data_IF_991691622857
#
_entry.id   IF_991691622857
#
_cell.length_a   1.000
_cell.length_b   1.000
_cell.length_c   1.000
_cell.angle_alpha   90.00
_cell.angle_beta   90.00
_cell.angle_gamma   90.00
#
_symmetry.space_group_name_H-M   'P 1'
#
loop_
_entity.id
_entity.type
_entity.pdbx_description
1 polymer ?
#
# COMPACT_ATOMS: atom_id res chain seq x y z
N UNK A 1 -1.91 2.47 3.13
CA UNK A 1 -0.62 2.50 4.29
C UNK A 1 -1.12 2.89 5.49
N UNK A 2 -0.47 2.85 6.76
CA UNK A 2 -1.15 3.34 8.01
C UNK A 2 -1.78 2.63 8.94
N UNK A 3 -2.39 1.59 8.74
CA UNK A 3 -3.13 0.70 9.00
C UNK A 3 -2.60 -0.46 9.87
N UNK A 4 -2.63 -1.27 10.19
CA UNK A 4 -2.29 -2.70 10.84
C UNK A 4 -2.78 -3.58 9.71
N UNK A 5 -1.58 -4.88 9.44
CA UNK A 5 -1.96 -5.80 8.48
C UNK A 5 -2.22 -7.17 9.48
N UNK A 6 -2.63 -8.53 9.40
CA UNK A 6 -2.44 -9.45 9.84
C UNK A 6 -2.38 -10.73 8.86
N UNK A 7 -1.52 -11.39 8.67
CA UNK A 7 -1.33 -12.33 7.69
C UNK A 7 -1.13 -13.48 8.38
N UNK A 8 -2.10 -14.45 8.28
CA UNK A 8 -2.37 -15.52 8.96
C UNK A 8 -2.13 -17.22 8.48
N UNK A 9 -1.93 -17.87 8.80
CA UNK A 9 -1.16 -18.84 8.91
C UNK A 9 -1.45 -20.52 9.48
N UNK A 10 -1.23 -21.57 8.95
CA UNK A 10 -1.75 -22.89 9.15
C UNK A 10 -1.58 -23.02 10.66
N UNK A 11 -2.80 -23.25 11.33
CA UNK A 11 -2.22 -23.94 13.13
C UNK A 11 -2.65 -24.78 12.86
N UNK A 12 -1.65 -25.57 13.74
CA UNK A 12 -1.16 -26.97 13.96
C UNK A 12 -1.15 -27.17 15.29
N UNK A 13 -1.23 -28.15 16.04
CA UNK A 13 -0.80 -28.77 17.12
C UNK A 13 0.74 -29.45 17.05
N UNK A 14 1.17 -29.41 18.25
CA UNK A 14 2.72 -29.96 18.39
C UNK A 14 3.81 -29.54 17.41
N UNK A 15 3.62 -28.06 17.21
CA UNK A 15 4.42 -26.98 16.38
C UNK A 15 6.01 -26.84 16.91
N UNK A 16 6.65 -27.76 16.51
CA UNK A 16 8.01 -27.01 16.48
C UNK A 16 8.69 -26.04 16.31
N UNK A 17 8.42 -25.65 14.88
CA UNK A 17 9.18 -24.18 14.46
C UNK A 17 7.58 -23.50 13.34
N UNK A 18 7.89 -22.18 13.74
CA UNK A 18 7.29 -21.29 12.89
C UNK A 18 8.30 -20.62 12.27
N UNK A 19 8.31 -20.21 11.01
CA UNK A 19 9.17 -19.36 10.15
C UNK A 19 8.23 -18.14 9.41
N UNK A 20 8.44 -17.42 9.22
CA UNK A 20 8.27 -16.26 8.32
C UNK A 20 9.16 -15.51 7.56
N UNK A 21 9.22 -16.01 6.48
CA UNK A 21 10.34 -15.14 5.21
C UNK A 21 9.49 -14.45 4.47
N UNK A 22 10.28 -12.85 4.50
CA UNK A 22 9.85 -11.88 3.74
C UNK A 22 10.72 -11.28 3.27
N UNK A 23 10.05 -11.25 1.78
CA UNK A 23 10.88 -10.78 0.72
C UNK A 23 10.40 -9.36 -0.01
N UNK A 24 10.96 -8.06 0.63
CA UNK A 24 10.14 -6.81 -0.11
C UNK A 24 10.24 -6.70 -1.28
N UNK A 25 9.74 -5.82 -2.12
CA UNK A 25 9.89 -5.34 -3.29
C UNK A 25 11.29 -4.86 -3.27
N UNK A 26 11.32 -4.00 -2.69
CA UNK A 26 12.61 -3.57 -2.39
C UNK A 26 13.48 -3.27 -0.76
N UNK A 27 14.51 -3.86 -1.42
CA UNK A 27 15.54 -3.88 0.00
C UNK A 27 15.64 -5.09 0.78
N UNK A 28 16.04 -5.86 1.37
CA UNK A 28 16.65 -6.98 1.62
C UNK A 28 15.92 -8.01 2.46
N UNK A 29 15.73 -9.17 2.77
CA UNK A 29 14.77 -10.36 2.76
C UNK A 29 14.91 -9.71 4.83
N UNK A 30 13.89 -10.72 5.08
CA UNK A 30 14.29 -10.40 6.67
C UNK A 30 13.32 -11.79 7.37
N UNK A 31 13.98 -12.29 8.40
CA UNK A 31 13.27 -13.81 8.75
C UNK A 31 12.57 -13.55 10.39
N UNK A 32 11.35 -13.67 10.60
CA UNK A 32 10.95 -13.98 11.73
C UNK A 32 10.94 -15.15 12.24
N UNK A 33 11.62 -15.77 13.30
CA UNK A 33 11.42 -17.08 13.69
C UNK A 33 10.92 -17.58 15.03
N UNK A 34 10.28 -18.91 15.34
CA UNK A 34 9.97 -19.12 16.80
C UNK A 34 10.08 -20.74 16.49
N UNK A 35 10.91 -20.72 17.75
CA UNK A 35 11.66 -22.48 17.91
C UNK A 35 10.83 -22.74 19.59
N UNK A 36 9.67 -23.83 19.72
CA UNK A 36 8.79 -24.03 20.70
C UNK A 36 9.70 -24.83 21.45
N UNK A 37 11.00 -25.69 21.53
CA UNK A 37 11.65 -26.35 22.40
C UNK A 37 12.26 -25.48 23.15
N UNK A 38 12.78 -23.81 22.45
CA UNK A 38 13.36 -23.42 23.37
C UNK A 38 12.61 -21.53 23.94
N UNK A 39 11.28 -21.94 23.39
CA UNK A 39 10.32 -20.77 23.81
C UNK A 39 10.69 -19.26 22.91
N UNK A 40 11.46 -19.42 21.87
CA UNK A 40 12.70 -18.30 21.92
C UNK A 40 12.08 -18.07 20.37
N UNK A 41 11.96 -16.62 19.92
CA UNK A 41 11.87 -15.47 18.72
C UNK A 41 13.24 -15.43 18.30
N UNK A 42 13.25 -15.74 17.24
CA UNK A 42 14.89 -15.37 16.30
C UNK A 42 14.12 -14.36 15.45
N UNK A 43 14.86 -13.01 15.45
CA UNK A 43 14.56 -11.94 14.99
C UNK A 43 15.56 -11.88 13.80
N UNK A 44 15.71 -11.47 12.27
CA UNK A 44 16.94 -10.96 11.02
C UNK A 44 16.66 -10.51 10.44
N UNK A 45 17.14 -9.13 10.36
CA UNK A 45 16.49 -8.01 9.63
C UNK A 45 15.36 -7.46 9.77
N UNK A 46 13.95 -7.48 10.62
CA UNK A 46 12.82 -7.15 10.38
C UNK A 46 12.47 -6.31 11.69
N UNK A 47 12.07 -5.53 10.57
CA UNK A 47 11.83 -4.21 11.72
C UNK A 47 11.14 -4.20 12.59
N UNK A 48 10.74 -3.66 13.73
CA UNK A 48 10.16 -3.74 15.32
C UNK A 48 8.87 -3.31 14.65
N UNK A 49 8.30 -2.88 13.38
CA UNK A 49 6.88 -2.89 12.99
C UNK A 49 6.33 -4.38 12.60
N UNK A 50 6.96 -5.61 12.44
CA UNK A 50 6.48 -6.81 12.35
C UNK A 50 6.76 -7.71 13.38
N UNK A 51 5.57 -8.14 14.16
CA UNK A 51 5.58 -9.04 14.98
C UNK A 51 4.83 -10.40 15.25
N UNK A 52 5.11 -11.01 15.86
CA UNK A 52 4.12 -12.07 16.15
C UNK A 52 2.62 -11.22 16.84
N UNK A 53 1.54 -11.78 16.36
CA UNK A 53 0.30 -11.70 16.65
C UNK A 53 -0.46 -12.21 18.05
N UNK A 54 0.00 -13.25 18.07
CA UNK A 54 0.00 -14.16 19.14
C UNK A 54 0.78 -14.85 19.30
N UNK A 55 0.72 -15.95 20.27
CA UNK A 55 1.46 -17.24 20.74
C UNK A 55 2.13 -17.98 19.63
N UNK A 56 3.14 -17.83 18.78
CA UNK A 56 3.46 -18.66 17.39
C UNK A 56 3.20 -19.95 17.31
N UNK A 57 2.78 -20.95 18.64
CA UNK A 57 3.03 -22.41 18.84
C UNK A 57 1.34 -22.68 18.66
N UNK A 58 0.80 -21.65 19.09
CA UNK A 58 -0.66 -21.78 19.25
C UNK A 58 -1.48 -21.42 17.84
N UNK A 59 -1.10 -19.96 17.46
CA UNK A 59 -1.27 -19.22 16.39
C UNK A 59 -0.50 -18.87 15.45
N UNK A 60 0.07 -18.96 14.59
CA UNK A 60 1.23 -17.91 13.66
C UNK A 60 1.40 -17.01 12.84
N UNK A 61 0.12 -16.35 13.10
CA UNK A 61 -0.14 -15.07 12.53
C UNK A 61 1.19 -14.15 12.72
N UNK A 62 1.62 -13.32 11.44
CA UNK A 62 2.09 -11.99 11.59
C UNK A 62 1.13 -10.77 11.85
N UNK A 63 1.69 -10.19 12.39
CA UNK A 63 0.89 -8.77 12.14
C UNK A 63 2.32 -7.50 11.93
N UNK A 64 1.87 -6.83 10.81
CA UNK A 64 2.54 -5.72 10.51
C UNK A 64 1.80 -4.84 11.28
N UNK A 65 2.21 -3.72 11.79
CA UNK A 65 1.82 -2.73 12.28
C UNK A 65 2.30 -0.94 10.82
N UNK A 66 1.48 -0.56 11.25
CA UNK A 66 1.80 0.67 10.65
C UNK A 66 2.42 0.40 9.14
N UNK A 67 1.68 -0.19 8.24
CA UNK A 67 1.81 -0.26 7.24
C UNK A 67 2.27 0.92 6.23
N UNK A 68 2.99 0.46 5.48
CA UNK A 68 3.87 1.35 4.50
C UNK A 68 4.67 0.64 3.21
N UNK A 69 4.96 1.41 2.42
CA UNK A 69 5.36 1.01 0.66
C UNK A 69 6.25 -0.30 1.06
N UNK A 70 7.22 0.40 1.88
CA UNK A 70 8.66 -0.95 2.18
C UNK A 70 8.01 -2.47 2.77
N UNK A 71 6.71 -2.56 2.96
CA UNK A 71 6.37 -3.50 3.90
C UNK A 71 5.58 -4.31 2.46
N UNK A 72 5.48 -4.03 1.18
CA UNK A 72 4.95 -4.83 -0.52
C UNK A 72 6.19 -5.98 -0.50
N UNK A 73 5.66 -7.05 -0.70
CA UNK A 73 6.67 -8.07 -0.87
C UNK A 73 6.07 -9.64 -0.93
N UNK A 74 6.63 -10.78 -0.81
CA UNK A 74 6.63 -11.66 -0.46
C UNK A 74 6.24 -12.49 1.06
N UNK A 75 5.65 -12.63 1.39
CA UNK A 75 5.26 -13.09 2.50
C UNK A 75 5.29 -14.86 2.89
N UNK A 76 6.03 -15.40 3.00
CA UNK A 76 5.90 -17.17 3.35
C UNK A 76 6.13 -17.65 4.70
N UNK A 77 4.89 -18.22 5.12
CA UNK A 77 4.74 -18.98 6.51
C UNK A 77 5.27 -20.01 6.32
N UNK A 78 6.19 -20.56 7.09
CA UNK A 78 6.54 -22.03 7.15
C UNK A 78 5.94 -22.34 8.11
N UNK A 79 5.51 -23.72 8.82
CA UNK A 79 4.92 -24.24 10.21
C UNK A 79 5.66 -25.52 10.10
N UNK A 80 6.56 -26.07 10.83
CA UNK A 80 6.90 -27.55 11.26
C UNK A 80 5.97 -28.23 12.42
N UNK A 81 5.73 -29.05 12.17
CA UNK A 81 4.65 -29.60 13.12
C UNK A 81 5.24 -31.49 12.80
N UNK A 82 4.09 -32.05 14.05
CA UNK A 82 4.66 -33.53 14.18
C UNK A 82 3.84 -33.98 12.82
N UNK A 83 3.22 -33.88 12.23
CA UNK A 83 2.36 -34.57 11.03
C UNK A 83 2.77 -33.73 9.97
N UNK A 84 4.00 -32.82 9.82
CA UNK A 84 4.61 -32.82 8.42
C UNK A 84 5.02 -31.02 8.14
N UNK A 85 5.12 -30.43 7.16
CA UNK A 85 5.23 -29.14 7.22
C UNK A 85 4.61 -28.48 6.53
N UNK A 86 4.07 -27.47 6.70
CA UNK A 86 3.17 -26.56 5.85
C UNK A 86 3.52 -25.39 5.30
N UNK A 87 2.66 -24.82 4.33
CA UNK A 87 3.16 -23.20 3.82
C UNK A 87 2.41 -22.47 3.76
N UNK A 88 2.03 -20.83 3.78
CA UNK A 88 1.23 -20.37 3.25
C UNK A 88 2.20 -19.36 2.41
N UNK A 89 1.62 -18.64 1.31
CA UNK A 89 2.60 -17.53 0.60
C UNK A 89 1.30 -16.71 0.40
N UNK A 90 2.02 -15.32 0.55
CA UNK A 90 1.03 -14.20 0.33
C UNK A 90 2.11 -12.60 -0.16
N UNK A 91 1.66 -12.51 -1.44
CA UNK A 91 1.88 -11.09 -1.95
C UNK A 91 1.11 -9.99 -1.42
N UNK A 92 1.65 -9.38 -0.54
CA UNK A 92 1.27 -7.83 0.30
C UNK A 92 1.43 -6.76 -0.65
N UNK A 93 -0.25 -5.70 -1.42
CA UNK A 93 0.42 -4.97 -2.20
C UNK A 93 0.18 -3.92 -1.50
N UNK A 94 0.46 -2.56 -1.26
CA UNK A 94 0.76 -1.39 -0.63
C UNK A 94 -0.05 -0.80 -1.85
N UNK A 95 -1.58 0.17 -0.47
CA UNK A 95 -2.14 1.36 -1.47
C UNK A 95 -1.53 2.59 -0.88
N UNK A 96 -1.12 3.21 -1.77
CA UNK A 96 -1.53 4.85 -1.22
C UNK A 96 -2.07 5.71 -1.48
N UNK A 97 -2.75 6.26 -0.81
CA UNK A 97 -3.86 7.38 -1.65
C UNK A 97 -3.31 8.73 -2.07
N UNK A 98 -3.67 9.45 -3.09
CA UNK A 98 -3.43 10.46 -3.92
C UNK A 98 -3.51 11.68 -2.68
N UNK A 99 -2.64 12.91 -2.80
CA UNK A 99 -3.08 13.89 -1.91
C UNK A 99 -3.98 14.98 -3.31
N UNK A 100 -5.26 15.06 -2.79
CA UNK A 100 -6.19 15.63 -4.38
C UNK A 100 -5.55 17.17 -3.58
N UNK A 101 -5.05 17.69 -4.71
CA UNK A 101 -4.97 19.60 -4.59
C UNK A 101 -5.46 20.15 -6.00
N UNK A 102 -6.64 21.17 -5.29
CA UNK A 102 -7.07 21.87 -7.33
C UNK A 102 -7.24 23.25 -6.96
N UNK A 103 -6.59 24.00 -7.64
CA UNK A 103 -6.36 25.63 -8.17
C UNK A 103 -5.94 25.79 -9.42
N UNK A 104 -6.37 27.79 -9.31
CA UNK A 104 -5.69 28.27 -10.71
C UNK A 104 -4.50 28.47 -10.87
N UNK A 105 -4.27 28.33 -12.40
CA UNK A 105 -3.33 28.25 -13.00
C UNK A 105 -2.80 29.82 -12.63
N UNK A 106 -1.46 30.77 -13.10
CA UNK A 106 -1.62 32.03 -13.69
C UNK A 106 -2.45 32.72 -15.13
N UNK A 107 -2.63 31.50 -15.59
CA UNK A 107 -3.69 31.87 -16.69
C UNK A 107 -5.20 31.65 -16.35
N UNK A 108 -5.50 31.61 -14.92
CA UNK A 108 -7.10 30.92 -14.77
C UNK A 108 -7.41 29.65 -15.07
N UNK A 109 -6.23 28.89 -15.50
CA UNK A 109 -7.24 27.89 -15.69
C UNK A 109 -6.94 26.63 -14.46
N UNK A 110 -8.11 25.91 -13.94
CA UNK A 110 -8.22 24.90 -12.90
C UNK A 110 -6.83 23.91 -13.25
N UNK A 111 -6.22 23.55 -12.44
CA UNK A 111 -5.37 22.72 -11.92
C UNK A 111 -5.80 21.42 -11.08
N UNK A 112 -5.81 19.60 -11.77
CA UNK A 112 -5.92 19.15 -10.69
C UNK A 112 -4.70 18.17 -10.16
N UNK A 113 -4.55 18.21 -9.33
CA UNK A 113 -3.09 17.27 -9.03
C UNK A 113 -3.67 16.36 -8.05
N UNK A 114 -3.23 14.97 -8.24
CA UNK A 114 -3.03 13.64 -7.37
C UNK A 114 -1.71 13.51 -7.50
N UNK A 115 -1.45 13.81 -5.97
CA UNK A 115 0.01 13.67 -5.68
C UNK A 115 0.49 12.25 -4.91
N UNK A 116 1.30 11.89 -5.07
CA UNK A 116 2.13 10.72 -4.70
C UNK A 116 1.22 9.57 -4.60
N UNK A 117 0.52 8.99 -5.26
CA UNK A 117 -0.46 8.06 -4.74
C UNK A 117 -0.05 6.34 -5.77
N UNK A 118 -0.50 5.40 -5.08
CA UNK A 118 0.48 4.07 -5.63
C UNK A 118 -0.90 3.19 -5.84
N UNK A 119 -1.63 3.15 -6.69
CA UNK A 119 -0.76 2.98 -7.91
C UNK A 119 -1.06 4.56 -8.49
N UNK A 120 -0.90 4.80 -9.56
CA UNK A 120 -1.09 6.35 -10.13
C UNK A 120 -2.67 6.51 -10.26
N UNK A 121 -3.28 7.65 -9.81
CA UNK A 121 -4.58 8.07 -9.71
C UNK A 121 -5.28 8.25 -11.20
N UNK A 122 -6.77 8.13 -11.82
CA UNK A 122 -6.99 8.82 -12.60
C UNK A 122 -7.53 9.73 -12.04
N UNK A 123 -7.39 11.06 -12.78
CA UNK A 123 -8.03 12.20 -13.08
C UNK A 123 -8.38 12.62 -14.13
N UNK A 124 -9.77 13.26 -13.55
CA UNK A 124 -11.16 13.50 -14.54
C UNK A 124 -12.24 14.38 -14.28
N UNK A 125 -12.31 15.71 -15.48
CA UNK A 125 -13.15 16.54 -15.10
C UNK A 125 -15.14 16.11 -15.47
N UNK A 126 -15.59 16.54 -14.71
CA UNK A 126 -17.10 16.43 -15.01
C UNK A 126 -17.34 16.98 -16.23
N UNK A 127 -17.03 17.68 -16.74
CA UNK A 127 -16.98 18.14 -18.24
C UNK A 127 -16.41 17.72 -19.33
N UNK A 128 -16.11 16.28 -19.05
CA UNK A 128 -15.77 15.37 -19.77
C UNK A 128 -14.82 15.36 -21.26
N UNK A 129 -13.97 16.32 -21.00
CA UNK A 129 -12.43 16.77 -21.54
C UNK A 129 -11.75 15.92 -21.72
N UNK A 130 -10.97 15.62 -23.33
CA UNK A 130 -10.15 14.64 -23.33
C UNK A 130 -8.74 15.03 -23.39
N UNK A 131 -8.48 15.22 -22.19
CA UNK A 131 -7.36 15.72 -21.46
C UNK A 131 -6.49 14.73 -21.13
N UNK A 132 -5.10 14.81 -21.89
CA UNK A 132 -4.17 13.54 -21.47
C UNK A 132 -3.40 14.04 -20.04
N UNK A 133 -3.63 14.02 -18.73
CA UNK A 133 -2.74 13.72 -18.12
C UNK A 133 -1.71 13.59 -18.16
N UNK A 134 -0.72 15.00 -17.21
CA UNK A 134 0.72 14.50 -16.79
C UNK A 134 0.93 13.66 -15.75
N UNK A 135 2.14 12.73 -15.95
CA UNK A 135 2.39 11.71 -15.11
C UNK A 135 3.60 12.06 -14.18
N UNK A 136 4.04 12.19 -13.36
CA UNK A 136 5.28 11.88 -12.81
C UNK A 136 5.40 11.25 -11.49
N UNK A 137 6.57 9.79 -11.73
CA UNK A 137 6.98 9.13 -10.96
C UNK A 137 8.17 9.42 -9.95
N UNK A 138 7.74 8.66 -9.07
CA UNK A 138 8.92 9.04 -7.65
C UNK A 138 9.39 7.65 -7.91
N UNK A 139 10.46 8.20 -7.06
CA UNK A 139 11.58 7.19 -6.06
C UNK A 139 10.97 5.66 -5.48
N UNK A 140 10.04 6.24 -4.74
CA UNK A 140 9.36 5.31 -3.72
C UNK A 140 8.19 4.70 -4.61
N UNK A 141 7.70 4.89 -5.56
CA UNK A 141 7.40 3.94 -6.72
C UNK A 141 5.81 4.67 -6.69
N UNK A 142 5.27 5.73 -5.89
CA UNK A 142 3.96 6.81 -5.71
C UNK A 142 4.17 7.47 -7.40
N UNK A 143 3.31 8.28 -7.87
CA UNK A 143 3.00 8.72 -9.16
C UNK A 143 2.59 9.91 -8.97
N UNK A 144 2.59 11.20 -9.42
CA UNK A 144 1.87 12.11 -9.50
C UNK A 144 0.96 12.34 -10.47
N UNK A 145 -0.02 12.58 -10.49
CA UNK A 145 -0.74 12.92 -11.98
C UNK A 145 -1.43 14.43 -11.24
N UNK A 146 -1.32 15.24 -13.04
CA UNK A 146 -1.34 16.77 -12.85
C UNK A 146 -2.40 16.96 -14.11
N UNK A 147 -3.82 17.49 -13.87
CA UNK A 147 -4.85 17.55 -15.29
C UNK A 147 -5.18 19.37 -15.06
N UNK A 148 -4.51 19.66 -16.28
CA UNK A 148 -4.90 21.41 -16.73
C UNK A 148 -6.06 21.45 -17.29
N UNK A 149 -7.21 22.43 -17.22
CA UNK A 149 -8.26 22.30 -17.92
C UNK A 149 -7.90 23.21 -18.31
N UNK A 150 -8.04 23.40 -19.82
CA UNK A 150 -7.51 24.52 -21.00
C UNK A 150 -9.20 24.98 -20.97
N UNK A 151 -9.40 25.86 -20.41
CA UNK A 151 -11.32 26.69 -20.92
C UNK A 151 -10.87 27.52 -21.76
N UNK A 152 -11.49 27.22 -23.55
CA UNK A 152 -11.37 27.89 -24.44
C UNK A 152 -12.72 28.55 -24.80
N UNK A 153 -12.68 30.08 -24.33
CA UNK A 153 -13.79 31.13 -24.01
C UNK A 153 -14.77 30.62 -23.71
N UNK A 154 -15.08 29.53 -22.32
CA UNK A 154 -16.30 29.26 -21.81
C UNK A 154 -16.24 29.77 -20.81
N UNK A 155 -17.76 30.63 -20.22
CA UNK A 155 -17.30 31.14 -19.31
C UNK A 155 -17.96 29.83 -17.58
N UNK A 156 -16.66 29.37 -17.48
CA UNK A 156 -16.83 28.15 -16.42
C UNK A 156 -16.58 28.93 -14.81
N UNK A 157 -18.05 28.86 -14.53
CA UNK A 157 -18.24 29.50 -13.61
C UNK A 157 -17.73 28.61 -11.91
N UNK A 158 -18.24 27.02 -12.85
CA UNK A 158 -17.63 25.87 -11.62
C UNK A 158 -17.23 24.95 -12.29
N UNK A 159 -16.03 24.03 -12.17
CA UNK A 159 -15.83 22.81 -12.43
C UNK A 159 -15.17 22.33 -11.27
N UNK A 160 -15.95 20.23 -11.71
CA UNK A 160 -14.84 19.21 -10.67
C UNK A 160 -14.12 18.69 -11.26
N UNK A 161 -13.43 18.34 -10.59
CA UNK A 161 -12.32 17.18 -10.44
C UNK A 161 -12.26 16.10 -9.75
N UNK A 162 -12.49 14.92 -10.38
CA UNK A 162 -12.66 14.09 -9.77
C UNK A 162 -11.76 12.73 -10.04
N UNK A 163 -11.04 12.15 -8.79
CA UNK A 163 -10.02 11.57 -8.89
C UNK A 163 -10.40 10.01 -8.54
N UNK A 164 -9.94 9.10 -9.57
CA UNK A 164 -10.02 7.44 -8.81
C UNK A 164 -9.10 6.83 -8.26
N UNK A 165 -9.13 6.18 -7.07
CA UNK A 165 -7.90 5.32 -6.69
C UNK A 165 -8.43 4.02 -6.41
N UNK A 166 -7.50 3.18 -6.20
CA UNK A 166 -7.90 1.79 -5.51
C UNK A 166 -7.90 1.93 -4.16
N UNK A 167 -7.52 2.79 -3.54
CA UNK A 167 -7.94 3.38 -2.20
C UNK A 167 -8.82 4.27 -1.39
N UNK A 168 -9.60 4.59 -2.88
CA UNK A 168 -10.90 5.82 -2.62
C UNK A 168 -11.14 6.38 -3.38
N UNK A 169 -12.13 7.30 -4.08
CA UNK A 169 -12.46 8.14 -4.56
C UNK A 169 -12.65 9.85 -4.00
N UNK A 170 -11.86 10.40 -4.73
CA UNK A 170 -12.08 11.85 -4.14
C UNK A 170 -12.44 12.90 -5.30
N UNK A 171 -13.11 14.03 -4.59
CA UNK A 171 -13.56 14.85 -5.83
C UNK A 171 -13.57 16.50 -5.28
N UNK A 172 -13.33 17.26 -6.15
CA UNK A 172 -13.32 19.10 -5.72
C UNK A 172 -14.15 19.70 -6.74
N UNK A 173 -14.35 20.94 -6.46
CA UNK A 173 -14.97 21.93 -7.28
C UNK A 173 -13.89 23.46 -7.03
N UNK A 174 -13.74 24.04 -8.20
CA UNK A 174 -13.10 25.36 -8.28
C UNK A 174 -13.72 26.08 -9.31
N UNK A 175 -13.73 27.26 -8.86
CA UNK A 175 -14.40 28.40 -10.13
C UNK A 175 -12.81 29.37 -9.86
N UNK A 176 -12.09 29.56 -11.50
CA UNK A 176 -11.24 30.19 -11.99
C UNK A 176 -11.70 31.48 -12.61
#
# INVERSE_FOLDING_TARGET
VGNSQVLTCTRKSNVAMVTWKINPKVGGPCTLGYRADQNKTDRTNCSDSMNWKFRPDRDPALEIRQVGIAHEGNYTCEVVATDGNFHDVYYLTVLVPPRLTLYCDDHGNPVCEAAAGKPAAQVLWVLGSNFTPEEEGHDNGTVTVLSRLTAYGTNLTNTTCIVSHPAGNQSKSIAC
#
